data_IF_296026250285
#
_entry.id   IF_296026250285
#
_cell.length_a   1.000
_cell.length_b   1.000
_cell.length_c   1.000
_cell.angle_alpha   90.00
_cell.angle_beta   90.00
_cell.angle_gamma   90.00
#
_symmetry.space_group_name_H-M   'P 1'
#
loop_
_entity.id
_entity.type
_entity.pdbx_description
1 polymer ?
#
# COMPACT_ATOMS: atom_id res chain seq x y z
N UNK A 1 4.46 2.09 -21.70
CA UNK A 1 4.09 3.21 -21.76
C UNK A 1 2.61 3.21 -22.34
N UNK A 2 1.75 3.48 -21.21
CA UNK A 2 0.52 3.92 -21.79
C UNK A 2 0.07 4.81 -22.81
N UNK A 3 -0.89 3.83 -24.21
CA UNK A 3 -1.84 4.46 -24.75
C UNK A 3 -3.10 4.32 -25.11
N UNK A 4 -3.33 5.98 -24.83
CA UNK A 4 -5.22 6.08 -23.78
C UNK A 4 -5.76 5.76 -25.47
N UNK A 5 -6.91 5.15 -25.42
CA UNK A 5 -8.29 5.07 -25.64
C UNK A 5 -9.54 4.95 -25.22
N UNK A 6 -10.81 5.57 -25.68
CA UNK A 6 -11.99 5.03 -25.06
C UNK A 6 -12.35 3.87 -24.42
N UNK A 7 -11.98 3.78 -22.94
CA UNK A 7 -12.51 2.09 -22.21
C UNK A 7 -11.11 1.59 -21.25
N UNK A 8 -10.51 2.96 -20.90
CA UNK A 8 -9.44 1.98 -19.95
C UNK A 8 -7.76 1.57 -20.35
N UNK A 9 -7.58 2.27 -21.55
CA UNK A 9 -5.83 2.28 -22.02
C UNK A 9 -5.37 1.14 -22.11
N UNK A 10 -4.59 1.10 -23.16
CA UNK A 10 -3.77 0.03 -23.78
C UNK A 10 -2.04 0.08 -22.94
N UNK A 11 -1.59 -1.01 -23.26
CA UNK A 11 -0.21 -0.79 -23.14
C UNK A 11 0.87 -1.37 -24.18
N UNK A 12 1.79 -0.63 -24.97
CA UNK A 12 2.26 -1.35 -26.19
C UNK A 12 3.50 0.35 -26.06
N UNK A 13 4.43 -0.50 -27.20
CA UNK A 13 5.47 0.15 -27.40
C UNK A 13 5.33 1.88 -27.94
N UNK A 14 5.62 3.06 -27.53
CA UNK A 14 5.66 4.04 -27.36
C UNK A 14 6.55 4.71 -28.87
N UNK A 15 7.22 3.76 -29.72
CA UNK A 15 7.83 3.97 -30.65
C UNK A 15 7.38 3.51 -31.87
N UNK A 16 6.07 2.45 -31.42
CA UNK A 16 5.35 2.29 -33.02
C UNK A 16 4.45 3.41 -33.47
N UNK A 17 4.01 4.24 -32.60
CA UNK A 17 2.77 5.52 -33.13
C UNK A 17 4.13 6.46 -33.89
N UNK A 18 5.94 6.21 -33.73
CA UNK A 18 6.48 6.98 -34.54
C UNK A 18 6.86 6.27 -35.48
N UNK A 19 7.01 5.21 -35.70
CA UNK A 19 6.86 4.10 -36.98
C UNK A 19 8.42 3.99 -36.23
N UNK A 20 9.10 3.70 -35.47
CA UNK A 20 10.78 3.66 -34.95
C UNK A 20 10.82 2.12 -34.71
N UNK A 21 9.25 1.54 -34.33
CA UNK A 21 9.51 0.25 -34.02
C UNK A 21 8.35 -0.72 -34.40
N UNK A 22 8.73 -1.81 -34.87
CA UNK A 22 7.63 -2.63 -35.57
C UNK A 22 6.74 -3.30 -34.55
N UNK A 23 7.30 -3.17 -33.88
CA UNK A 23 6.25 -3.70 -32.30
C UNK A 23 4.89 -3.04 -31.97
N UNK A 24 3.92 -2.94 -32.67
CA UNK A 24 2.16 -2.60 -33.02
C UNK A 24 1.37 -3.42 -32.06
N UNK A 25 1.82 -4.26 -31.02
CA UNK A 25 1.17 -5.04 -30.17
C UNK A 25 1.04 -3.99 -29.20
N UNK A 26 -0.59 -4.06 -28.38
CA UNK A 26 -1.60 -3.23 -27.70
C UNK A 26 -2.00 -4.48 -26.63
N UNK A 27 -2.15 -4.34 -25.66
CA UNK A 27 -2.42 -4.87 -24.28
C UNK A 27 -3.54 -4.13 -23.73
N UNK A 28 -4.82 -4.51 -23.59
CA UNK A 28 -5.48 -4.00 -22.59
C UNK A 28 -5.01 -3.99 -21.51
N UNK A 29 -4.66 -2.32 -20.18
CA UNK A 29 -4.11 -1.98 -19.10
C UNK A 29 -4.67 -3.07 -18.37
N UNK A 30 -5.65 -3.16 -18.18
CA UNK A 30 -6.49 -3.59 -16.70
C UNK A 30 -6.50 -5.53 -16.90
N UNK A 31 -5.97 -5.94 -18.40
CA UNK A 31 -5.42 -6.94 -18.15
C UNK A 31 -4.34 -7.30 -17.43
N UNK A 32 -2.50 -6.59 -17.94
CA UNK A 32 -1.64 -6.75 -17.72
C UNK A 32 -1.39 -6.52 -16.28
N UNK A 33 -2.26 -5.71 -15.37
CA UNK A 33 -2.32 -5.26 -13.69
C UNK A 33 -3.09 -6.58 -13.55
N UNK A 34 -3.94 -6.94 -14.18
CA UNK A 34 -4.62 -8.36 -13.26
C UNK A 34 -3.98 -9.01 -13.34
N UNK A 35 -3.36 -9.53 -14.21
CA UNK A 35 -2.48 -10.78 -14.27
C UNK A 35 -0.98 -11.02 -13.48
N UNK A 36 -0.63 -9.61 -13.24
CA UNK A 36 0.56 -9.50 -12.51
C UNK A 36 -0.21 -9.30 -10.90
N UNK A 37 -0.87 -8.78 -10.81
CA UNK A 37 -1.72 -9.12 -9.16
C UNK A 37 -1.63 -10.24 -8.70
N UNK A 38 -2.68 -11.36 -9.69
CA UNK A 38 -2.82 -12.30 -9.77
C UNK A 38 -1.77 -13.48 -8.96
N UNK A 39 -0.49 -13.51 -10.04
CA UNK A 39 0.33 -14.04 -9.99
C UNK A 39 1.41 -13.50 -8.89
N UNK A 40 1.15 -12.01 -7.81
CA UNK A 40 1.70 -11.74 -7.02
C UNK A 40 1.32 -12.45 -5.57
N UNK A 41 -0.02 -12.59 -5.58
CA UNK A 41 -1.17 -13.27 -4.62
C UNK A 41 -0.54 -14.47 -5.00
N UNK A 42 -0.82 -15.33 -5.74
CA UNK A 42 -0.73 -17.03 -5.80
C UNK A 42 1.23 -17.14 -4.47
N UNK A 43 2.00 -16.52 -4.75
CA UNK A 43 3.48 -16.09 -4.75
C UNK A 43 3.09 -15.47 -3.33
N UNK A 44 3.00 -14.26 -2.57
CA UNK A 44 2.50 -13.64 -1.42
C UNK A 44 1.98 -14.72 -0.81
N UNK A 45 0.58 -15.47 -0.93
CA UNK A 45 -0.21 -16.04 -0.33
C UNK A 45 0.33 -17.63 0.21
N UNK A 46 1.53 -17.92 0.40
CA UNK A 46 1.55 -19.37 0.98
C UNK A 46 1.84 -19.04 2.73
N UNK A 47 1.95 -20.58 3.10
CA UNK A 47 1.58 -20.50 4.49
C UNK A 47 2.51 -19.67 5.15
N UNK A 48 3.82 -19.98 5.08
CA UNK A 48 5.10 -18.94 5.36
C UNK A 48 5.32 -17.62 5.53
N UNK A 49 4.82 -17.01 4.01
CA UNK A 49 4.70 -15.94 3.99
C UNK A 49 3.61 -15.06 5.12
N UNK A 50 2.37 -15.93 5.32
CA UNK A 50 1.18 -15.47 5.95
C UNK A 50 1.91 -15.41 7.39
N UNK A 51 2.65 -16.10 7.82
CA UNK A 51 2.93 -16.26 9.27
C UNK A 51 4.06 -15.64 9.59
N UNK A 52 5.07 -14.78 8.67
CA UNK A 52 5.64 -13.89 9.12
C UNK A 52 4.87 -12.67 8.50
N UNK A 53 3.84 -12.01 7.71
CA UNK A 53 2.82 -11.14 7.98
C UNK A 53 2.39 -11.18 8.86
N UNK A 54 1.90 -12.17 10.29
CA UNK A 54 1.22 -12.18 11.20
C UNK A 54 2.01 -11.35 12.50
N UNK A 55 3.06 -12.12 12.82
CA UNK A 55 4.55 -11.64 13.47
C UNK A 55 4.71 -10.19 12.87
N UNK A 56 4.85 -9.37 11.75
CA UNK A 56 5.17 -8.48 11.96
C UNK A 56 4.10 -7.56 11.84
N UNK A 57 2.96 -7.61 11.67
CA UNK A 57 2.04 -7.04 11.99
C UNK A 57 1.57 -6.68 13.70
N UNK A 58 1.99 -7.80 14.59
CA UNK A 58 2.17 -7.54 15.92
C UNK A 58 3.30 -7.32 16.36
N UNK A 59 4.21 -7.84 15.80
CA UNK A 59 5.28 -6.28 16.36
C UNK A 59 4.77 -5.13 16.04
N UNK A 60 4.65 -4.30 14.76
CA UNK A 60 4.59 -2.92 14.42
C UNK A 60 3.51 -2.68 15.76
N UNK A 61 2.04 -3.73 15.73
CA UNK A 61 0.89 -3.12 17.05
C UNK A 61 1.86 -2.73 18.13
N UNK A 62 2.65 -3.89 18.46
CA UNK A 62 3.68 -3.57 19.77
C UNK A 62 4.16 -2.68 19.87
N UNK A 63 5.27 -2.14 18.86
CA UNK A 63 5.86 -1.17 18.51
C UNK A 63 5.10 0.59 18.95
N UNK A 64 4.41 0.31 17.71
CA UNK A 64 3.24 1.14 18.19
C UNK A 64 2.50 1.87 19.52
N UNK A 65 2.06 0.51 20.35
CA UNK A 65 1.59 0.60 21.85
C UNK A 65 2.82 1.23 22.80
N UNK A 66 4.28 0.65 22.32
CA UNK A 66 5.11 1.24 23.26
C UNK A 66 5.50 2.94 23.41
N UNK A 67 4.69 3.49 22.66
CA UNK A 67 5.22 4.48 22.03
C UNK A 67 3.96 5.80 23.00
N UNK A 68 2.79 5.18 23.14
CA UNK A 68 1.81 5.45 23.65
C UNK A 68 1.51 5.46 25.29
N UNK A 69 2.16 4.49 26.18
CA UNK A 69 2.75 4.35 27.44
C UNK A 69 3.95 5.76 27.81
N UNK A 70 4.83 5.64 26.74
CA UNK A 70 5.84 6.62 27.10
C UNK A 70 5.10 8.06 26.60
N UNK A 71 4.41 8.05 26.23
CA UNK A 71 4.18 9.87 25.95
C UNK A 71 2.77 9.96 27.06
N UNK A 72 1.97 9.03 27.63
CA UNK A 72 1.61 9.22 28.62
C UNK A 72 2.32 9.63 29.65
N UNK A 73 3.21 8.30 30.08
CA UNK A 73 3.98 9.03 31.29
C UNK A 73 4.70 10.49 31.37
N UNK A 74 5.33 10.87 30.58
CA UNK A 74 5.90 12.21 30.19
C UNK A 74 4.74 13.18 30.42
N UNK A 75 3.30 13.02 29.79
CA UNK A 75 2.53 13.90 30.04
C UNK A 75 1.78 13.88 31.32
N UNK A 76 1.95 12.48 32.38
CA UNK A 76 1.61 12.13 33.62
C UNK A 76 2.75 13.20 34.97
N UNK A 77 3.93 13.34 34.16
CA UNK A 77 5.37 13.74 35.01
C UNK A 77 5.13 15.58 35.05
N UNK A 78 4.47 15.73 33.69
CA UNK A 78 4.32 17.30 33.27
C UNK A 78 2.83 17.83 34.23
N UNK A 79 2.05 16.72 34.47
CA UNK A 79 0.31 17.22 34.97
C UNK A 79 1.30 17.51 36.49
N UNK A 80 1.48 16.55 36.83
CA UNK A 80 2.28 16.59 38.77
C UNK A 80 3.25 17.58 38.92
N UNK A 81 4.03 18.13 37.89
CA UNK A 81 4.58 19.88 38.17
C UNK A 81 3.57 21.04 38.37
N UNK A 82 2.58 20.84 37.44
CA UNK A 82 2.18 21.73 37.56
C UNK A 82 0.96 21.50 38.56
N UNK A 83 0.40 20.35 39.37
CA UNK A 83 -0.12 20.52 40.63
C UNK A 83 0.54 20.94 41.94
N UNK A 84 1.67 20.60 41.35
CA UNK A 84 2.49 21.19 42.62
C UNK A 84 2.86 22.78 42.44
N UNK A 85 2.92 23.12 41.51
CA UNK A 85 2.84 24.73 41.48
C UNK A 85 1.83 25.05 41.60
N UNK A 86 0.22 24.60 40.94
CA UNK A 86 -0.69 25.18 41.73
C UNK A 86 -1.06 25.13 43.46
N UNK A 87 -0.18 23.71 44.14
CA UNK A 87 -0.16 24.00 45.43
C UNK A 87 0.68 24.54 46.17
N UNK A 88 2.10 24.98 45.39
CA UNK A 88 2.78 25.97 45.85
C UNK A 88 1.88 27.83 45.95
N UNK A 89 1.15 28.00 45.00
CA UNK A 89 0.27 29.37 44.60
C UNK A 89 -0.55 29.69 46.19
N UNK A 90 -1.39 28.27 46.31
CA UNK A 90 -2.53 28.67 47.13
C UNK A 90 -1.78 28.37 48.34
N UNK A 91 -0.69 27.53 48.61
CA UNK A 91 -0.15 28.13 49.62
C UNK A 91 0.86 29.53 50.01
N UNK A 92 0.90 29.92 48.97
CA UNK A 92 1.54 31.15 48.88
C UNK A 92 0.20 32.45 49.53
N UNK A 93 -0.88 32.05 48.60
CA UNK A 93 -2.19 33.33 48.91
C UNK A 93 -2.65 32.87 50.62
N UNK A 94 -2.66 31.23 51.00
CA UNK A 94 -3.08 31.05 52.72
C UNK A 94 -2.19 31.83 53.51
N UNK A 95 -0.90 32.12 53.33
CA UNK A 95 0.27 33.15 54.27
C UNK A 95 -0.14 34.61 53.73
N UNK A 96 -1.12 34.69 53.33
CA UNK A 96 -2.03 36.15 53.42
C UNK A 96 -1.47 36.83 52.02
N UNK A 97 -0.48 36.48 51.27
CA UNK A 97 0.13 37.44 50.04
C UNK A 97 -0.75 37.27 49.08
N UNK A 98 -1.77 38.11 48.68
CA UNK A 98 -2.02 38.48 47.20
C UNK A 98 -1.85 39.61 46.44
N UNK A 99 -0.86 38.90 45.21
CA UNK A 99 -1.29 39.83 43.89
C UNK A 99 -1.71 39.22 42.77
N UNK A 100 -2.42 40.48 42.01
CA UNK A 100 -2.83 40.31 40.77
C UNK A 100 -2.13 39.22 40.05
N UNK A 101 -0.68 39.34 39.83
CA UNK A 101 0.17 39.03 39.02
C UNK A 101 0.21 37.00 39.61
N UNK A 102 -0.30 36.69 40.69
CA UNK A 102 -0.49 35.18 41.60
C UNK A 102 -1.56 35.11 40.89
N UNK A 103 -2.67 35.81 41.02
CA UNK A 103 -4.25 35.16 40.34
C UNK A 103 -3.93 35.14 38.94
N UNK A 104 -2.98 35.61 38.09
CA UNK A 104 -3.35 35.77 36.68
C UNK A 104 -2.09 34.02 36.30
N UNK A 105 -1.18 34.31 36.74
CA UNK A 105 -0.69 32.82 36.91
C UNK A 105 -0.87 31.43 37.48
N UNK A 106 -2.25 31.61 38.46
CA UNK A 106 -2.80 30.49 39.21
C UNK A 106 -4.01 30.39 37.96
N UNK A 107 -4.79 30.73 37.45
CA UNK A 107 -5.69 30.82 36.25
C UNK A 107 -5.03 30.21 35.21
N UNK A 108 -3.86 30.78 34.77
CA UNK A 108 -3.17 30.03 33.50
C UNK A 108 -2.50 28.96 34.03
N UNK A 109 -2.26 28.21 35.42
CA UNK A 109 -1.30 26.74 35.53
C UNK A 109 -3.05 25.94 35.56
N UNK A 110 -4.18 26.50 36.10
CA UNK A 110 -5.54 25.61 36.57
C UNK A 110 -5.80 25.32 34.79
N UNK A 111 -5.47 26.46 33.78
CA UNK A 111 -6.29 25.85 32.64
C UNK A 111 -5.23 24.79 31.84
N UNK A 112 -3.76 24.91 32.13
CA UNK A 112 -3.20 23.78 31.32
C UNK A 112 -3.12 23.08 31.87
N UNK A 113 -4.04 22.50 33.61
CA UNK A 113 -3.99 21.65 34.32
C UNK A 113 -5.40 20.40 33.74
N UNK A 114 -6.17 21.47 33.34
CA UNK A 114 -7.54 20.83 32.60
C UNK A 114 -7.15 20.48 31.15
N UNK A 115 -6.16 20.76 30.38
CA UNK A 115 -6.45 20.62 29.15
C UNK A 115 -5.07 19.30 29.47
N UNK A 116 -4.32 19.27 30.14
CA UNK A 116 -3.48 18.21 30.33
C UNK A 116 -4.12 17.16 30.57
N UNK A 117 -4.98 17.16 31.50
CA UNK A 117 -6.39 15.96 32.34
C UNK A 117 -7.26 15.49 31.24
N UNK A 118 -7.54 16.23 30.02
CA UNK A 118 -8.00 16.09 28.91
C UNK A 118 -7.14 15.18 28.09
N UNK A 119 -5.93 15.59 27.95
CA UNK A 119 -5.16 15.00 26.84
C UNK A 119 -4.74 13.47 27.26
N UNK A 120 -4.61 13.31 28.94
CA UNK A 120 -4.42 12.08 29.48
C UNK A 120 -5.54 11.29 29.08
N UNK A 121 -6.54 11.96 29.19
CA UNK A 121 -7.91 11.26 29.55
C UNK A 121 -7.87 10.88 27.89
N UNK A 122 -7.53 11.14 27.10
CA UNK A 122 -7.79 10.79 25.74
C UNK A 122 -7.06 9.86 25.07
N UNK A 123 -5.71 9.98 25.82
CA UNK A 123 -4.66 8.96 25.71
C UNK A 123 -4.64 7.86 26.44
N UNK A 124 -5.31 7.68 27.63
CA UNK A 124 -5.79 6.66 27.90
C UNK A 124 -6.98 5.76 27.29
N UNK A 125 -7.84 6.66 26.99
CA UNK A 125 -8.94 5.82 26.81
C UNK A 125 -8.87 5.50 25.43
N UNK A 126 -8.11 6.33 24.16
CA UNK A 126 -7.37 5.46 23.46
C UNK A 126 -6.48 4.48 23.42
N UNK A 127 -5.95 4.10 24.65
CA UNK A 127 -5.06 2.76 25.22
C UNK A 127 -5.95 1.73 25.27
N UNK A 128 -7.02 1.77 26.67
CA UNK A 128 -8.21 1.19 26.76
C UNK A 128 -8.95 0.35 25.57
N UNK A 129 -9.33 1.16 24.43
CA UNK A 129 -9.82 1.00 23.21
C UNK A 129 -9.20 0.80 21.83
N UNK A 130 -8.00 0.91 22.01
CA UNK A 130 -7.21 0.82 20.62
C UNK A 130 -6.38 -0.77 21.25
N UNK A 131 -7.28 -1.92 20.30
CA UNK A 131 -6.81 -2.43 18.89
C UNK A 131 -5.88 -3.76 19.49
N UNK A 132 -7.07 -4.55 19.65
CA UNK A 132 -6.27 -6.18 19.61
C UNK A 132 -5.66 -6.29 18.34
N UNK A 133 -4.55 -7.19 18.13
CA UNK A 133 -3.81 -7.34 17.04
C UNK A 133 -5.37 -7.65 16.12
N UNK A 134 -5.10 -7.53 15.18
CA UNK A 134 -6.17 -7.60 14.20
C UNK A 134 -5.87 -9.17 13.87
N UNK A 135 -7.65 -9.56 13.95
CA UNK A 135 -7.59 -11.48 13.99
C UNK A 135 -7.29 -11.68 12.45
N UNK A 136 -6.68 -13.10 12.62
CA UNK A 136 -5.94 -13.76 11.29
C UNK A 136 -6.88 -13.65 9.97
N UNK A 137 -8.61 -13.71 10.46
CA UNK A 137 -9.28 -13.48 9.42
C UNK A 137 -9.29 -11.98 8.73
N UNK A 138 -8.77 -11.28 9.47
CA UNK A 138 -8.60 -9.76 8.68
C UNK A 138 -7.58 -9.34 7.76
N UNK A 139 -6.33 -9.86 8.36
CA UNK A 139 -5.08 -10.40 7.54
C UNK A 139 -5.49 -11.13 6.27
N UNK A 140 -5.78 -12.41 6.23
CA UNK A 140 -6.82 -12.95 5.19
C UNK A 140 -7.87 -12.29 4.40
N UNK A 141 -8.62 -11.31 4.56
CA UNK A 141 -8.96 -10.90 3.84
C UNK A 141 -8.65 -9.99 3.34
N UNK A 142 -7.25 -9.10 3.74
CA UNK A 142 -6.99 -7.89 3.13
C UNK A 142 -5.84 -8.65 1.64
N UNK A 143 -5.46 -9.54 2.08
CA UNK A 143 -4.61 -10.41 1.53
C UNK A 143 -5.42 -10.83 0.35
N UNK A 144 -6.39 -11.78 -0.03
CA UNK A 144 -7.81 -11.82 -0.36
C UNK A 144 -8.05 -10.66 -1.58
N UNK A 145 -8.00 -9.60 -0.96
CA UNK A 145 -8.95 -8.35 -1.35
C UNK A 145 -7.35 -7.05 -1.52
N UNK A 146 -6.11 -7.61 -1.90
CA UNK A 146 -4.99 -7.05 -2.38
C UNK A 146 -5.34 -6.17 -3.28
N UNK A 147 -5.58 -6.71 -4.41
CA UNK A 147 -5.58 -4.92 -4.93
C UNK A 147 -6.80 -4.12 -5.03
N UNK A 148 -7.85 -4.03 -4.01
CA UNK A 148 -8.40 -3.16 -3.00
C UNK A 148 -7.47 -2.38 -2.39
N UNK A 149 -6.66 -3.19 -1.39
CA UNK A 149 -6.03 -2.44 -0.35
C UNK A 149 -4.64 -1.70 -1.38
N UNK A 150 -4.36 -1.98 -2.29
CA UNK A 150 -3.28 -1.01 -2.91
C UNK A 150 -3.78 0.00 -3.64
N UNK A 151 -5.15 -0.31 -4.19
CA UNK A 151 -5.81 1.19 -4.50
C UNK A 151 -5.97 2.19 -3.50
N UNK A 152 -5.76 1.76 -2.08
CA UNK A 152 -6.43 2.29 -1.07
C UNK A 152 -5.33 3.75 -0.87
N UNK A 153 -4.15 3.23 -1.43
CA UNK A 153 -2.96 3.92 -0.70
C UNK A 153 -1.86 3.57 -2.21
N UNK A 154 -2.40 4.39 -3.36
CA UNK A 154 -1.40 4.15 -4.65
C UNK A 154 -0.19 4.56 -4.47
N UNK A 155 0.02 5.56 -3.77
CA UNK A 155 1.59 6.30 -3.95
C UNK A 155 2.70 5.34 -3.22
N UNK A 156 2.36 5.01 -2.33
CA UNK A 156 3.37 3.99 -1.61
C UNK A 156 3.39 2.22 -1.95
N UNK A 157 1.65 2.05 -2.43
CA UNK A 157 1.93 0.85 -3.08
C UNK A 157 2.65 0.51 -4.30
N UNK A 158 2.82 1.98 -5.00
CA UNK A 158 3.47 1.86 -6.51
C UNK A 158 4.92 1.83 -5.84
N UNK A 159 5.24 2.36 -4.61
CA UNK A 159 6.85 2.21 -4.68
C UNK A 159 7.36 1.16 -4.29
N UNK A 160 6.35 0.33 -3.20
CA UNK A 160 6.92 -1.00 -2.45
C UNK A 160 6.85 -1.75 -3.88
N UNK A 161 5.37 -2.05 -4.97
CA UNK A 161 6.06 -2.69 -5.86
C UNK A 161 6.59 -2.68 -6.83
N UNK A 162 7.26 -1.13 -7.38
CA UNK A 162 8.65 -0.55 -7.65
C UNK A 162 9.83 -1.50 -7.29
N UNK A 163 9.83 -1.31 -5.98
CA UNK A 163 11.10 -2.51 -5.21
C UNK A 163 10.84 -3.81 -5.59
N UNK A 164 9.84 -4.40 -5.47
CA UNK A 164 9.59 -5.77 -5.49
C UNK A 164 9.63 -6.25 -6.97
N UNK A 165 8.90 -5.63 -7.68
CA UNK A 165 9.17 -5.97 -9.29
C UNK A 165 10.06 -5.92 -10.37
N UNK A 166 10.63 -4.53 -10.06
CA UNK A 166 11.57 -4.05 -10.81
C UNK A 166 11.08 -3.42 -12.22
N UNK A 167 11.59 -2.76 -13.03
CA UNK A 167 11.22 -2.57 -14.40
C UNK A 167 10.68 -3.58 -15.04
N UNK A 168 9.43 -3.70 -15.31
CA UNK A 168 8.98 -5.02 -16.19
C UNK A 168 9.04 -4.63 -17.54
N UNK A 169 9.87 -5.34 -17.99
CA UNK A 169 10.30 -5.44 -19.48
C UNK A 169 9.38 -6.43 -20.12
N UNK A 170 8.39 -5.72 -21.78
CA UNK A 170 7.63 -6.24 -21.87
C UNK A 170 8.66 -7.17 -23.41
N UNK A 171 8.68 -8.24 -23.77
CA UNK A 171 9.17 -8.71 -24.63
C UNK A 171 8.10 -9.07 -25.94
N UNK A 172 7.93 -8.80 -27.17
CA UNK A 172 7.35 -9.07 -27.94
C UNK A 172 7.45 -10.29 -29.33
N UNK A 173 6.90 -10.85 -28.76
CA UNK A 173 6.62 -12.52 -29.80
C UNK A 173 5.72 -12.32 -30.75
N UNK A 174 6.53 -11.99 -31.88
CA UNK A 174 5.37 -11.56 -33.16
C UNK A 174 5.05 -12.31 -34.45
N UNK A 175 6.22 -13.36 -34.90
CA UNK A 175 6.62 -14.90 -35.63
C UNK A 175 6.44 -15.58 -34.60
N UNK A 176 6.27 -17.03 -35.11
CA UNK A 176 6.46 -18.27 -35.33
C UNK A 176 8.20 -18.54 -34.50
N UNK A 177 8.95 -18.46 -35.50
CA UNK A 177 10.33 -18.34 -35.59
C UNK A 177 10.93 -18.15 -34.52
N UNK A 178 10.37 -16.63 -34.30
CA UNK A 178 10.82 -16.02 -32.88
C UNK A 178 10.31 -16.77 -31.38
N UNK A 179 9.57 -17.52 -31.83
CA UNK A 179 8.78 -17.98 -30.52
C UNK A 179 9.64 -18.86 -29.91
N UNK A 180 10.51 -18.47 -29.25
CA UNK A 180 11.51 -19.31 -28.21
C UNK A 180 10.69 -20.07 -26.80
N UNK A 181 9.55 -19.38 -26.54
CA UNK A 181 9.22 -19.98 -25.49
C UNK A 181 8.00 -21.51 -25.82
N UNK A 182 7.37 -21.72 -27.22
CA UNK A 182 6.96 -22.42 -27.58
C UNK A 182 5.87 -22.60 -26.16
N UNK A 183 4.76 -21.54 -26.52
CA UNK A 183 3.85 -21.61 -25.02
C UNK A 183 2.57 -22.05 -25.39
N UNK A 184 2.70 -22.11 -26.94
CA UNK A 184 1.20 -22.90 -27.87
C UNK A 184 1.79 -23.91 -28.38
N UNK A 185 1.18 -25.01 -28.51
CA UNK A 185 1.44 -26.41 -29.07
C UNK A 185 0.78 -26.72 -30.15
N UNK A 186 1.01 -27.60 -31.57
CA UNK A 186 0.96 -27.46 -32.86
C UNK A 186 -0.91 -28.14 -32.85
N UNK A 187 -1.14 -27.64 -32.27
CA UNK A 187 -3.16 -28.20 -32.47
C UNK A 187 -3.57 -26.72 -33.10
N UNK A 188 -2.90 -25.29 -33.00
CA UNK A 188 -3.33 -23.90 -33.05
C UNK A 188 -2.51 -24.10 -35.11
N UNK A 189 -3.71 -23.67 -35.83
CA UNK A 189 -3.78 -23.87 -36.93
C UNK A 189 -2.86 -22.54 -37.62
N UNK A 190 -2.88 -21.01 -36.79
CA UNK A 190 -2.33 -19.73 -37.06
C UNK A 190 -1.51 -19.52 -35.94
N UNK A 191 -0.02 -19.50 -35.74
CA UNK A 191 0.29 -18.29 -34.59
C UNK A 191 0.08 -16.88 -34.22
N UNK A 192 0.05 -16.88 -33.05
CA UNK A 192 -0.66 -15.79 -32.50
C UNK A 192 0.74 -14.57 -32.05
N UNK A 193 0.72 -13.53 -32.52
CA UNK A 193 1.84 -12.64 -31.67
C UNK A 193 1.49 -12.16 -29.94
N UNK A 194 2.63 -12.74 -29.08
CA UNK A 194 2.35 -12.03 -28.15
C UNK A 194 3.08 -11.64 -26.92
N UNK A 195 2.76 -11.41 -25.86
CA UNK A 195 3.97 -10.51 -24.83
C UNK A 195 4.51 -11.73 -23.75
N UNK A 196 5.84 -11.27 -23.64
CA UNK A 196 6.27 -11.94 -22.53
C UNK A 196 6.84 -11.24 -21.28
N UNK A 197 6.26 -10.87 -20.37
CA UNK A 197 6.81 -10.38 -19.68
C UNK A 197 7.57 -10.56 -18.32
N UNK A 198 8.94 -9.62 -18.61
CA UNK A 198 10.00 -10.31 -17.40
C UNK A 198 10.02 -9.48 -16.15
N UNK A 199 10.07 -9.96 -14.89
CA UNK A 199 10.16 -8.91 -14.10
C UNK A 199 11.23 -9.55 -13.18
N UNK A 200 11.93 -8.78 -11.77
CA UNK A 200 12.79 -9.54 -11.04
C UNK A 200 12.48 -10.79 -10.09
N UNK A 201 11.19 -11.46 -10.24
CA UNK A 201 10.59 -12.35 -10.09
C UNK A 201 10.50 -13.10 -10.97
N UNK A 202 9.99 -13.05 -12.02
CA UNK A 202 9.90 -14.48 -12.97
C UNK A 202 9.94 -13.53 -14.63
N UNK A 203 9.89 -14.46 -15.49
CA UNK A 203 9.07 -14.14 -16.46
C UNK A 203 7.92 -14.80 -16.59
N UNK A 204 7.17 -14.23 -17.69
CA UNK A 204 5.31 -14.40 -17.46
C UNK A 204 5.58 -14.44 -19.04
N UNK A 205 4.57 -15.36 -19.51
CA UNK A 205 3.74 -14.88 -20.39
C UNK A 205 2.38 -14.52 -20.15
N UNK A 206 1.82 -13.19 -20.71
CA UNK A 206 0.92 -12.44 -20.66
C UNK A 206 -0.82 -12.74 -21.30
N UNK A 207 0.03 -13.57 -22.60
CA UNK A 207 -1.51 -14.45 -23.01
C UNK A 207 -1.01 -15.93 -22.99
N UNK A 208 -2.31 -16.21 -22.45
CA UNK A 208 -2.82 -17.76 -22.78
C UNK A 208 -4.00 -17.55 -23.21
N UNK A 209 -4.28 -18.53 -23.86
CA UNK A 209 -5.55 -19.11 -24.53
C UNK A 209 -6.73 -18.80 -24.94
N UNK A 210 -7.22 -18.67 -23.32
CA UNK A 210 -8.59 -18.61 -23.16
C UNK A 210 -9.07 -16.87 -23.48
N UNK A 211 -7.95 -16.44 -23.24
CA UNK A 211 -8.03 -14.81 -23.21
C UNK A 211 -7.77 -13.83 -24.48
N UNK A 212 -8.62 -13.31 -25.08
CA UNK A 212 -8.23 -12.13 -26.27
C UNK A 212 -8.00 -11.49 -26.49
N UNK A 213 -6.64 -10.30 -26.70
CA UNK A 213 -6.37 -9.28 -26.99
C UNK A 213 -7.45 -8.12 -28.15
N UNK A 214 -7.23 -6.73 -27.86
CA UNK A 214 -8.27 -6.50 -28.47
C UNK A 214 -8.27 -5.95 -30.00
N UNK A 215 -6.66 -6.14 -30.60
CA UNK A 215 -6.62 -6.38 -31.96
C UNK A 215 -6.21 -7.77 -32.52
N UNK A 216 -6.84 -8.68 -31.81
CA UNK A 216 -7.50 -9.81 -32.46
C UNK A 216 -8.20 -9.92 -33.74
N UNK A 217 -9.22 -8.86 -33.66
CA UNK A 217 -10.01 -8.83 -34.98
C UNK A 217 -9.39 -8.36 -36.05
N UNK A 218 -8.40 -7.62 -35.59
CA UNK A 218 -7.45 -6.73 -36.91
C UNK A 218 -6.75 -7.80 -37.71
N UNK A 219 -6.41 -8.82 -36.86
CA UNK A 219 -5.53 -10.06 -37.86
C UNK A 219 -6.60 -10.94 -38.90
N UNK A 220 -7.74 -11.25 -38.16
CA UNK A 220 -8.59 -11.58 -39.44
C UNK A 220 -8.89 -11.57 -40.34
N UNK A 221 -8.15 -10.18 -40.91
CA UNK A 221 -8.59 -9.51 -42.67
C UNK A 221 -7.22 -9.43 -42.84
N UNK A 222 -6.48 -10.02 -43.04
CA UNK A 222 -5.31 -9.81 -44.03
C UNK A 222 -5.12 -11.36 -44.21
N UNK A 223 -5.73 -11.94 -44.79
CA UNK A 223 -5.50 -13.21 -45.74
C UNK A 223 -5.37 -12.60 -47.34
N UNK A 224 -3.85 -12.69 -47.35
CA UNK A 224 -3.87 -12.91 -48.86
C UNK A 224 -4.38 -14.04 -49.46
#
# INVERSE_FOLDING_TARGET
MLLSGKGGGYYGCYNSRRKTCANMLLIPRKRIEETIITELKERILTTENLEYVYQKVERLADEGFNKVPELVKKKKVQYEKIQQEIQNYLNFIRLGNISKSVSGTLTEAEKRDEELKQEIGSLEFQKENSFKAPPKEWINHRLENLRETLNKNTVSSSLALKELLAPISLEAVLTKEADFYRLFEENEKEFKPYYVAHTKIRTLALLDEEKKGSNWYHWRGTSL
#
